data_IF_074007662748
#
_entry.id   IF_074007662748
#
_cell.length_a   1.000
_cell.length_b   1.000
_cell.length_c   1.000
_cell.angle_alpha   90.00
_cell.angle_beta   90.00
_cell.angle_gamma   90.00
#
_symmetry.space_group_name_H-M   'P 1'
#
loop_
_entity.id
_entity.type
_entity.pdbx_description
1 polymer ?
#
# COMPACT_ATOMS: atom_id res chain seq x y z
N UNK A 1 3.00 21.62 -6.57
CA UNK A 1 4.40 20.94 -7.64
C UNK A 1 4.00 19.21 -7.56
N UNK A 2 3.90 18.86 -9.17
CA UNK A 2 3.80 17.74 -9.12
C UNK A 2 4.52 16.60 -9.11
N UNK A 3 4.29 15.34 -8.42
CA UNK A 3 5.03 14.53 -8.01
C UNK A 3 5.00 12.84 -8.42
N UNK A 4 6.09 12.35 -9.11
CA UNK A 4 5.86 11.09 -9.90
C UNK A 4 6.92 10.00 -9.24
N UNK A 5 6.52 8.60 -9.40
CA UNK A 5 7.33 7.68 -8.97
C UNK A 5 8.19 7.17 -10.28
N UNK A 6 9.81 6.82 -10.13
CA UNK A 6 10.30 6.70 -11.27
C UNK A 6 11.62 5.50 -10.72
N UNK A 7 11.33 4.32 -11.37
CA UNK A 7 12.16 2.85 -10.61
C UNK A 7 13.45 3.00 -11.42
N UNK A 8 14.34 4.46 -10.73
CA UNK A 8 15.53 4.54 -11.69
C UNK A 8 16.72 4.97 -10.23
N UNK A 9 17.56 4.80 -10.37
CA UNK A 9 18.88 5.33 -9.25
C UNK A 9 18.86 6.98 -10.15
N UNK A 10 18.42 7.48 -8.87
CA UNK A 10 18.48 9.18 -9.05
C UNK A 10 19.91 9.91 -8.52
N UNK A 11 20.27 10.42 -9.34
CA UNK A 11 21.56 11.22 -8.48
C UNK A 11 21.56 12.32 -8.74
N UNK A 12 22.27 13.04 -7.94
CA UNK A 12 21.91 14.97 -8.07
C UNK A 12 23.09 15.15 -9.01
N UNK A 13 22.79 16.17 -9.75
CA UNK A 13 23.84 16.64 -10.90
C UNK A 13 23.66 15.79 -12.53
N UNK A 14 23.12 14.90 -12.61
CA UNK A 14 23.00 13.75 -13.35
C UNK A 14 21.75 14.18 -14.23
N UNK A 15 21.65 13.86 -15.71
CA UNK A 15 20.39 13.95 -16.30
C UNK A 15 19.93 12.70 -16.72
N UNK A 16 18.72 12.32 -16.22
CA UNK A 16 18.27 11.34 -17.24
C UNK A 16 16.78 11.07 -17.76
N UNK A 17 16.54 10.42 -18.34
CA UNK A 17 15.73 10.50 -19.35
C UNK A 17 14.15 10.18 -18.23
N UNK A 18 13.20 10.65 -18.71
CA UNK A 18 11.80 9.67 -18.01
C UNK A 18 11.40 8.91 -18.55
N UNK A 19 10.88 8.01 -17.33
CA UNK A 19 10.29 6.60 -18.33
C UNK A 19 9.11 6.86 -18.66
N UNK A 20 8.49 5.62 -19.80
CA UNK A 20 7.29 6.05 -20.40
C UNK A 20 6.16 6.86 -19.65
N UNK A 21 6.14 6.24 -18.53
CA UNK A 21 4.41 6.39 -17.72
C UNK A 21 4.61 7.84 -17.27
N UNK A 22 6.11 8.22 -16.50
CA UNK A 22 6.15 9.79 -16.12
C UNK A 22 6.05 10.76 -17.55
N UNK A 23 6.75 10.17 -18.61
CA UNK A 23 6.93 11.28 -19.90
C UNK A 23 5.37 11.76 -20.47
N UNK A 24 4.29 10.32 -20.23
CA UNK A 24 2.85 10.29 -20.67
C UNK A 24 2.12 11.48 -20.08
N UNK A 25 2.07 11.15 -18.04
CA UNK A 25 1.30 11.58 -17.12
C UNK A 25 2.14 13.29 -17.39
N UNK A 26 3.39 13.92 -16.52
CA UNK A 26 3.86 14.95 -16.87
C UNK A 26 3.57 15.79 -18.16
N UNK A 27 4.24 15.03 -18.98
CA UNK A 27 4.59 15.97 -20.38
C UNK A 27 3.22 16.03 -21.59
N UNK A 28 2.51 14.58 -21.79
CA UNK A 28 1.29 14.05 -22.87
C UNK A 28 0.40 14.64 -21.66
N UNK A 29 0.03 14.54 -20.74
CA UNK A 29 -1.35 14.68 -20.21
C UNK A 29 -1.62 15.86 -19.43
N UNK A 30 -0.43 16.67 -18.18
CA UNK A 30 -0.02 17.69 -18.02
C UNK A 30 0.24 18.77 -18.15
N UNK A 31 0.94 18.36 -19.51
CA UNK A 31 0.87 19.50 -20.99
C UNK A 31 2.44 20.20 -20.00
N UNK A 32 3.31 19.90 -19.43
CA UNK A 32 4.66 19.86 -18.79
C UNK A 32 5.62 20.92 -19.83
N UNK A 33 6.03 22.24 -19.49
CA UNK A 33 6.99 22.60 -20.11
C UNK A 33 8.21 22.71 -19.90
N UNK A 34 9.24 22.67 -20.62
CA UNK A 34 10.55 23.31 -20.54
C UNK A 34 10.83 24.25 -19.23
N UNK A 35 11.71 23.72 -18.54
CA UNK A 35 12.67 24.48 -16.87
C UNK A 35 11.39 23.92 -16.10
N UNK A 36 9.84 23.38 -15.95
CA UNK A 36 9.27 23.28 -14.99
C UNK A 36 9.74 21.87 -13.99
N UNK A 37 9.48 22.18 -12.87
CA UNK A 37 9.83 21.36 -12.00
C UNK A 37 8.89 20.64 -11.28
N UNK A 38 9.13 19.13 -11.02
CA UNK A 38 8.57 18.23 -10.27
C UNK A 38 9.42 17.99 -9.24
N UNK A 39 8.78 16.80 -7.97
CA UNK A 39 9.75 16.00 -7.34
C UNK A 39 9.27 14.72 -8.04
N UNK A 40 10.89 14.10 -7.93
CA UNK A 40 10.77 12.59 -8.72
C UNK A 40 11.08 12.11 -7.05
N UNK A 41 10.78 10.46 -6.99
CA UNK A 41 11.31 9.44 -5.86
C UNK A 41 11.16 8.20 -6.54
N UNK A 42 12.15 7.15 -5.95
CA UNK A 42 12.46 6.15 -6.73
C UNK A 42 11.81 4.87 -5.31
N UNK A 43 11.32 5.20 -4.24
CA UNK A 43 10.85 4.19 -3.39
C UNK A 43 12.07 3.50 -2.16
N UNK A 44 13.02 4.42 -2.76
CA UNK A 44 14.22 4.05 -1.85
C UNK A 44 14.32 4.99 -0.50
N UNK A 45 13.71 5.90 -0.30
CA UNK A 45 13.37 6.67 0.78
C UNK A 45 13.80 8.19 0.27
N UNK A 46 13.18 9.19 0.95
CA UNK A 46 13.37 10.66 0.16
C UNK A 46 13.16 10.86 -0.97
N UNK A 47 13.01 12.20 -1.62
CA UNK A 47 12.87 12.74 -2.98
C UNK A 47 13.70 13.86 -3.58
N UNK A 48 13.31 14.01 -5.32
CA UNK A 48 14.50 14.48 -5.87
C UNK A 48 14.04 15.67 -6.46
N UNK A 49 14.31 16.86 -6.15
CA UNK A 49 13.30 18.34 -7.43
C UNK A 49 14.32 17.43 -8.09
N UNK A 50 13.95 17.86 -9.09
CA UNK A 50 13.67 17.47 -10.87
C UNK A 50 13.28 18.48 -11.96
N UNK A 51 14.27 19.06 -12.25
CA UNK A 51 13.51 20.19 -13.32
C UNK A 51 13.49 19.81 -14.74
N UNK A 52 12.72 19.72 -15.56
CA UNK A 52 12.73 19.47 -17.28
C UNK A 52 13.51 20.49 -18.24
N UNK A 53 14.48 19.41 -18.51
CA UNK A 53 15.82 19.82 -19.29
C UNK A 53 15.65 19.77 -21.09
N UNK A 54 14.78 18.71 -21.52
CA UNK A 54 14.70 18.76 -22.82
C UNK A 54 13.24 17.74 -22.84
N UNK A 55 12.47 18.40 -23.87
CA UNK A 55 11.38 18.06 -24.45
C UNK A 55 11.38 17.15 -26.13
N UNK A 56 11.45 16.00 -26.67
CA UNK A 56 11.16 16.10 -27.52
C UNK A 56 9.83 15.14 -27.72
N UNK A 57 9.19 14.79 -29.13
CA UNK A 57 8.47 13.86 -29.55
C UNK A 57 7.97 12.76 -28.74
N UNK A 58 8.94 11.68 -28.45
CA UNK A 58 8.73 10.82 -27.85
C UNK A 58 9.21 10.26 -26.10
N UNK A 59 10.22 10.99 -25.50
CA UNK A 59 11.11 11.07 -25.07
C UNK A 59 10.66 12.75 -24.05
N UNK A 60 11.49 12.55 -23.03
CA UNK A 60 12.15 14.12 -22.16
C UNK A 60 12.86 13.51 -21.17
N UNK A 61 13.86 14.89 -20.85
CA UNK A 61 14.60 14.50 -20.42
C UNK A 61 15.00 15.13 -18.87
N UNK A 62 15.21 15.20 -17.75
CA UNK A 62 15.54 15.94 -16.59
C UNK A 62 16.89 16.22 -15.70
N UNK A 63 16.87 17.01 -15.36
CA UNK A 63 18.38 17.36 -14.86
C UNK A 63 18.14 16.87 -13.34
N UNK A 64 18.47 16.74 -12.40
CA UNK A 64 18.18 15.89 -11.04
C UNK A 64 18.77 16.67 -10.58
N UNK A 65 18.30 18.27 -9.31
CA UNK A 65 19.01 19.64 -8.83
C UNK A 65 19.32 18.97 -7.34
N UNK A 66 18.60 18.81 -6.31
CA UNK A 66 18.44 18.48 -5.19
C UNK A 66 17.74 17.32 -4.65
N UNK A 67 18.26 16.94 -3.30
CA UNK A 67 17.90 15.61 -2.61
C UNK A 67 17.71 16.23 -1.33
N UNK A 68 16.29 15.93 -0.62
CA UNK A 68 15.72 15.62 0.10
C UNK A 68 15.48 14.61 0.98
N UNK A 69 16.23 14.01 1.92
CA UNK A 69 16.00 12.85 2.74
C UNK A 69 14.57 13.01 3.41
N UNK A 70 14.40 13.63 3.73
CA UNK A 70 12.99 13.53 4.96
C UNK A 70 12.00 12.69 4.29
N UNK A 71 11.62 11.33 4.66
CA UNK A 71 10.27 10.80 4.60
C UNK A 71 8.99 11.37 5.15
N UNK A 72 8.05 10.83 4.53
CA UNK A 72 6.52 11.04 5.34
C UNK A 72 6.05 9.77 6.10
N UNK A 73 7.14 8.57 6.64
CA UNK A 73 6.94 7.18 7.03
C UNK A 73 5.53 7.46 7.73
N UNK A 74 5.19 6.42 8.22
CA UNK A 74 4.16 6.09 8.97
C UNK A 74 4.60 5.44 10.45
N UNK A 75 4.09 6.26 11.47
CA UNK A 75 4.19 5.96 12.92
C UNK A 75 4.54 4.55 13.16
N UNK A 76 4.05 3.38 12.54
CA UNK A 76 4.21 1.50 12.26
C UNK A 76 4.74 1.20 10.92
N UNK A 77 4.94 0.13 10.74
CA UNK A 77 4.87 -0.68 9.57
C UNK A 77 4.21 -1.58 9.90
N UNK A 78 3.31 -1.65 8.83
CA UNK A 78 1.80 -2.82 9.18
C UNK A 78 1.79 -3.43 7.59
N UNK A 79 1.65 -4.85 7.63
CA UNK A 79 1.76 -5.50 6.76
C UNK A 79 0.01 -6.29 6.34
N UNK A 80 -0.23 -5.08 5.47
CA UNK A 80 -1.71 -6.28 5.40
C UNK A 80 -2.02 -7.38 4.51
N UNK A 81 -2.65 -8.09 5.10
CA UNK A 81 -3.15 -9.64 4.74
C UNK A 81 -4.71 -8.82 4.34
N UNK A 82 -4.94 -8.64 2.82
CA UNK A 82 -6.09 -8.40 2.11
C UNK A 82 -6.89 -9.62 1.56
N UNK A 83 -7.81 -10.23 2.03
CA UNK A 83 -8.78 -11.41 1.06
C UNK A 83 -9.48 -10.51 -0.22
N UNK A 84 -8.64 -11.03 -0.74
CA UNK A 84 -9.24 -10.41 -2.09
C UNK A 84 -10.90 -10.32 -2.64
N UNK A 85 -10.98 -9.39 -3.15
CA UNK A 85 -12.49 -8.71 -3.52
C UNK A 85 -12.93 -8.37 -4.59
N UNK A 86 -14.08 -8.37 -5.63
CA UNK A 86 -14.45 -7.82 -6.64
C UNK A 86 -15.15 -7.12 -6.91
N UNK A 87 -14.60 -6.13 -7.97
CA UNK A 87 -14.91 -4.86 -8.57
C UNK A 87 -14.32 -3.61 -7.43
N UNK A 88 -14.37 -2.71 -8.08
CA UNK A 88 -13.51 -1.61 -7.63
C UNK A 88 -13.38 -1.73 -5.95
N UNK A 89 -14.01 -2.44 -5.25
CA UNK A 89 -13.05 -2.21 -3.85
C UNK A 89 -11.71 -2.47 -3.43
N UNK A 90 -11.04 -3.17 -4.25
CA UNK A 90 -9.87 -3.78 -4.31
C UNK A 90 -9.04 -2.55 -4.51
N UNK A 91 -9.70 -1.48 -5.41
CA UNK A 91 -8.70 -0.46 -5.79
C UNK A 91 -9.04 1.18 -5.07
N UNK A 92 -10.25 0.62 -4.12
CA UNK A 92 -10.36 1.75 -3.04
C UNK A 92 -8.86 1.09 -1.96
N UNK A 93 -9.24 -0.52 -1.30
CA UNK A 93 -8.89 -0.73 -0.28
C UNK A 93 -7.47 0.03 -0.63
N UNK A 94 -6.44 -0.65 -2.00
CA UNK A 94 -4.79 -0.67 -1.72
C UNK A 94 -5.08 0.90 -1.55
N UNK A 95 -5.38 1.72 -2.65
CA UNK A 95 -5.48 3.12 -2.64
C UNK A 95 -5.39 4.07 -1.10
N UNK A 96 -6.38 3.98 0.06
CA UNK A 96 -6.65 4.15 0.80
C UNK A 96 -5.64 3.14 2.14
N UNK A 97 -5.20 1.77 1.76
CA UNK A 97 -4.37 1.23 2.96
C UNK A 97 -3.14 2.00 2.60
N UNK A 98 -2.49 2.90 1.34
CA UNK A 98 -1.41 3.25 1.18
C UNK A 98 -1.26 5.01 1.63
N UNK A 99 -2.51 5.28 1.21
CA UNK A 99 -2.71 6.64 1.83
C UNK A 99 -1.85 7.32 3.33
N UNK A 100 -2.76 5.82 4.29
CA UNK A 100 -2.60 5.46 5.50
C UNK A 100 -1.42 5.02 6.07
N UNK A 101 -0.39 4.78 4.81
CA UNK A 101 0.94 4.13 5.63
C UNK A 101 1.02 2.88 5.77
N UNK A 102 -0.07 1.86 4.90
CA UNK A 102 0.32 0.31 4.65
C UNK A 102 1.95 0.30 4.08
N UNK A 103 2.89 -0.78 5.02
CA UNK A 103 4.38 -0.90 4.45
C UNK A 103 4.20 -1.95 3.10
N UNK A 104 3.36 -3.18 3.32
CA UNK A 104 3.27 -4.27 2.25
C UNK A 104 1.58 -4.54 2.37
N UNK A 105 1.16 -4.84 1.41
CA UNK A 105 -0.23 -5.78 1.10
C UNK A 105 -0.14 -6.77 0.52
N UNK A 106 -0.60 -7.98 1.19
CA UNK A 106 -0.37 -9.18 0.78
C UNK A 106 -1.72 -9.40 0.56
N UNK A 107 -2.04 -9.91 -1.14
CA UNK A 107 -3.11 -10.50 -1.74
C UNK A 107 -3.51 -11.71 -0.91
N UNK A 108 -4.67 -12.05 -0.60
CA UNK A 108 -5.16 -13.28 0.14
C UNK A 108 -6.10 -13.97 -0.43
N UNK A 109 -6.07 -15.17 -0.80
CA UNK A 109 -7.44 -15.92 -1.23
C UNK A 109 -8.33 -16.83 0.02
N UNK A 110 -9.22 -17.37 0.49
CA UNK A 110 -9.92 -17.62 1.46
C UNK A 110 -11.20 -18.63 1.28
N UNK A 111 -12.00 -18.99 1.95
CA UNK A 111 -13.00 -19.87 1.64
C UNK A 111 -14.04 -19.08 0.73
N UNK A 112 -14.22 -17.89 1.49
CA UNK A 112 -15.34 -17.56 1.20
C UNK A 112 -14.57 -16.41 0.15
N UNK A 113 -13.89 -16.61 -0.59
CA UNK A 113 -13.43 -15.35 -1.45
C UNK A 113 -14.10 -16.03 -2.87
N UNK A 114 -15.29 -15.71 -3.48
CA UNK A 114 -14.94 -16.01 -5.01
C UNK A 114 -14.41 -15.50 -6.20
N UNK A 115 -12.86 -14.55 -5.69
CA UNK A 115 -12.04 -14.46 -6.63
C UNK A 115 -10.79 -15.17 -6.21
N UNK A 116 -9.96 -15.33 -7.71
CA UNK A 116 -8.88 -16.32 -7.60
C UNK A 116 -8.66 -15.48 -8.82
N UNK A 117 -7.19 -15.41 -8.90
CA UNK A 117 -6.23 -14.93 -9.86
C UNK A 117 -5.88 -16.11 -10.60
N UNK A 118 -5.90 -16.45 -11.81
CA UNK A 118 -5.42 -17.53 -12.73
C UNK A 118 -4.05 -16.80 -13.71
N UNK A 119 -3.09 -17.48 -13.59
CA UNK A 119 -1.47 -17.21 -14.01
C UNK A 119 -1.58 -15.53 -14.95
N UNK A 120 -1.81 -16.29 -16.48
CA UNK A 120 -1.48 -14.97 -17.26
C UNK A 120 -2.20 -13.63 -17.32
N UNK A 121 -4.03 -13.74 -16.56
CA UNK A 121 -4.82 -13.17 -16.63
C UNK A 121 -3.96 -11.63 -15.40
N UNK A 122 -3.22 -12.46 -14.72
CA UNK A 122 -3.50 -12.05 -12.88
C UNK A 122 -2.37 -10.84 -12.93
N UNK A 123 -0.64 -10.90 -13.91
CA UNK A 123 0.49 -9.99 -13.64
C UNK A 123 -0.37 -8.79 -13.83
N UNK A 124 -1.15 -8.15 -14.86
CA UNK A 124 -1.66 -7.22 -15.16
C UNK A 124 -2.36 -7.16 -14.42
N UNK A 125 -3.25 -7.49 -13.72
CA UNK A 125 -4.33 -6.92 -12.43
C UNK A 125 -3.15 -6.66 -11.45
N UNK A 126 -2.40 -7.12 -11.10
CA UNK A 126 -1.32 -7.41 -10.19
C UNK A 126 -0.60 -5.53 -10.40
N UNK A 127 0.31 -5.59 -11.69
CA UNK A 127 0.42 -4.13 -12.21
C UNK A 127 -0.54 -3.04 -11.73
N UNK A 128 -1.35 -3.71 -12.14
CA UNK A 128 -2.94 -2.40 -12.18
C UNK A 128 -2.72 -2.03 -10.26
N UNK A 129 -3.09 -2.88 -9.66
CA UNK A 129 -3.07 -2.74 -8.13
C UNK A 129 -1.77 -2.45 -7.54
N UNK A 130 -0.46 -2.58 -8.45
CA UNK A 130 0.85 -1.58 -8.02
C UNK A 130 0.89 -0.32 -8.32
N UNK A 131 -0.02 0.26 -9.72
CA UNK A 131 -0.03 1.52 -10.05
C UNK A 131 -1.04 2.02 -9.11
N UNK A 132 -1.99 1.56 -8.99
CA UNK A 132 -2.62 2.16 -7.79
C UNK A 132 -2.32 2.70 -6.53
N UNK A 133 -1.27 2.00 -6.17
CA UNK A 133 -0.37 2.20 -4.96
C UNK A 133 0.56 3.12 -5.21
N UNK A 134 1.24 3.14 -6.25
CA UNK A 134 2.26 4.25 -6.50
C UNK A 134 1.40 5.61 -7.24
N UNK A 135 0.51 5.47 -7.39
CA UNK A 135 -0.32 6.77 -7.37
C UNK A 135 -0.71 7.54 -6.66
N UNK A 136 -1.67 6.44 -5.48
CA UNK A 136 -1.64 7.55 -3.84
C UNK A 136 -0.52 7.78 -3.52
N UNK A 137 0.91 7.39 -3.42
CA UNK A 137 2.14 7.79 -3.20
C UNK A 137 2.33 9.20 -3.66
N UNK A 138 2.45 9.24 -5.11
CA UNK A 138 2.24 10.68 -5.75
C UNK A 138 1.27 11.61 -5.14
N UNK A 139 0.28 10.86 -4.87
CA UNK A 139 -0.86 12.28 -4.22
C UNK A 139 -0.74 12.25 -2.90
N UNK A 140 -0.49 11.50 -2.36
CA UNK A 140 -0.32 11.29 -0.52
C UNK A 140 0.84 11.99 -0.14
N UNK A 141 1.99 11.73 -0.96
CA UNK A 141 3.64 12.17 -0.43
C UNK A 141 4.25 11.06 0.46
N UNK A 142 3.89 9.96 0.01
CA UNK A 142 5.09 9.23 0.66
C UNK A 142 6.01 9.19 -0.53
N UNK A 143 7.24 8.41 -0.04
CA UNK A 143 8.06 7.94 -0.51
C UNK A 143 8.58 6.80 -0.60
N UNK A 144 7.93 5.71 0.10
CA UNK A 144 8.13 4.25 0.02
C UNK A 144 6.83 4.10 -0.41
N UNK A 145 6.83 3.23 -1.86
CA UNK A 145 5.40 2.91 -2.53
C UNK A 145 5.50 1.02 -1.84
N UNK A 146 4.23 0.80 -0.89
CA UNK A 146 4.24 -0.02 -0.09
C UNK A 146 3.94 -1.50 -1.77
N UNK A 147 4.74 -2.88 -1.07
CA UNK A 147 4.62 -3.64 -2.60
C UNK A 147 2.98 -4.58 -2.22
N UNK A 148 2.58 -4.67 -3.46
CA UNK A 148 1.16 -5.33 -3.33
C UNK A 148 1.73 -6.55 -3.87
N UNK A 149 2.36 -7.97 -3.06
CA UNK A 149 2.16 -8.83 -3.21
C UNK A 149 1.34 -9.94 -3.96
N UNK A 150 2.03 -11.03 -4.75
CA UNK A 150 0.69 -12.07 -5.67
C UNK A 150 0.45 -12.36 -4.63
N UNK A 151 -1.15 -13.00 -5.06
CA UNK A 151 -2.13 -13.91 -3.76
C UNK A 151 -1.69 -15.10 -3.65
N UNK A 152 -1.24 -15.76 -2.17
CA UNK A 152 -1.06 -16.65 -1.46
C UNK A 152 -2.63 -16.69 -0.46
N UNK A 153 -2.65 -18.23 -0.42
CA UNK A 153 -3.92 -18.87 1.02
C UNK A 153 -3.54 -18.36 1.93
N UNK A 154 -4.95 -17.51 2.31
CA UNK A 154 -4.53 -17.65 4.01
C UNK A 154 -3.95 -18.68 4.62
N UNK A 155 -3.70 -19.98 4.26
CA UNK A 155 -3.18 -21.10 5.68
C UNK A 155 -2.19 -20.59 5.34
N UNK A 156 -1.18 -20.54 3.84
CA UNK A 156 -0.17 -20.30 4.00
C UNK A 156 0.27 -19.25 4.31
N UNK A 157 -0.13 -17.96 4.29
CA UNK A 157 -0.02 -16.53 5.22
C UNK A 157 0.33 -16.71 6.62
N UNK A 158 -0.74 -17.59 6.93
CA UNK A 158 -0.92 -17.44 8.31
C UNK A 158 -0.18 -17.99 8.89
N UNK A 159 0.60 -19.28 8.26
CA UNK A 159 2.15 -20.10 8.74
C UNK A 159 3.27 -19.11 8.44
N UNK A 160 3.27 -18.01 7.70
CA UNK A 160 4.81 -17.14 7.43
C UNK A 160 5.34 -16.65 8.73
N UNK A 161 6.69 -17.45 8.66
CA UNK A 161 7.83 -16.78 9.88
C UNK A 161 8.30 -15.64 10.47
N UNK A 162 7.65 -14.71 8.64
CA UNK A 162 7.91 -13.54 8.81
C UNK A 162 7.08 -12.50 9.18
N UNK A 163 5.69 -13.39 9.61
CA UNK A 163 5.11 -12.16 10.29
C UNK A 163 5.75 -11.18 11.39
N UNK A 164 4.67 -10.13 12.39
CA UNK A 164 5.73 -9.70 13.01
C UNK A 164 4.67 -10.12 14.38
N UNK A 165 5.12 -9.81 15.36
CA UNK A 165 4.63 -10.30 16.91
C UNK A 165 3.30 -9.90 16.85
N UNK A 166 2.67 -8.51 16.62
CA UNK A 166 1.87 -7.98 16.62
C UNK A 166 0.69 -8.27 15.44
N UNK A 167 -0.14 -9.17 15.63
CA UNK A 167 -1.01 -9.62 14.29
C UNK A 167 -2.76 -9.62 15.45
N UNK A 168 -3.31 -9.13 14.22
CA UNK A 168 -4.71 -8.47 14.29
C UNK A 168 -5.53 -9.47 13.04
N UNK A 169 -7.10 -9.61 13.65
CA UNK A 169 -7.70 -10.30 12.50
C UNK A 169 -8.77 -9.64 13.00
N UNK A 170 -9.60 -8.50 11.87
CA UNK A 170 -10.76 -8.03 12.38
C UNK A 170 -11.73 -8.91 12.17
N UNK A 171 -12.44 -9.57 12.99
CA UNK A 171 -13.46 -10.21 13.35
C UNK A 171 -14.07 -9.83 14.74
N UNK A 172 -15.60 -9.85 14.19
CA UNK A 172 -16.43 -9.66 15.69
C UNK A 172 -15.53 -10.45 16.93
N UNK A 173 -16.14 -9.65 17.73
CA UNK A 173 -15.39 -10.24 19.52
C UNK A 173 -16.92 -9.91 20.54
N UNK A 174 -17.26 -10.34 21.16
CA UNK A 174 -18.09 -9.93 22.55
C UNK A 174 -17.33 -9.54 23.85
N UNK A 175 -15.83 -10.18 23.80
CA UNK A 175 -15.71 -9.40 25.18
C UNK A 175 -14.24 -9.13 24.86
N UNK A 176 -14.14 -7.76 24.08
CA UNK A 176 -13.35 -7.11 23.58
C UNK A 176 -12.51 -6.56 24.75
N UNK A 177 -11.36 -7.03 25.55
CA UNK A 177 -10.55 -5.80 26.20
C UNK A 177 -9.32 -5.35 25.82
N UNK A 178 -9.43 -4.32 25.76
CA UNK A 178 -7.85 -3.30 25.01
C UNK A 178 -7.28 -4.42 23.86
N UNK A 179 -7.49 -4.19 23.14
CA UNK A 179 -6.89 -5.05 22.20
C UNK A 179 -5.12 -4.74 21.63
N UNK A 180 -5.19 -3.32 21.70
CA UNK A 180 -4.49 -2.10 21.35
C UNK A 180 -3.20 -2.05 22.56
N UNK A 181 -3.43 -2.66 24.16
CA UNK A 181 -2.76 -2.57 24.84
C UNK A 181 -1.28 -3.03 24.29
N UNK A 182 -0.01 -2.20 24.42
CA UNK A 182 1.02 -2.74 24.39
C UNK A 182 1.64 -3.44 22.97
N UNK A 183 0.75 -2.87 22.07
CA UNK A 183 0.88 -2.85 20.36
C UNK A 183 2.27 -2.50 19.77
N UNK A 184 3.24 -3.61 19.29
CA UNK A 184 4.11 -2.81 18.70
C UNK A 184 3.86 -2.22 17.57
N UNK A 185 5.13 -1.42 16.96
CA UNK A 185 4.89 -0.58 16.01
C UNK A 185 4.86 -1.36 14.27
N UNK A 186 5.59 -2.70 14.85
CA UNK A 186 5.55 -3.52 13.51
C UNK A 186 4.34 -4.73 13.86
N UNK A 187 3.38 -4.98 12.83
CA UNK A 187 2.25 -5.86 12.81
C UNK A 187 1.42 -5.99 11.62
N UNK A 188 0.60 -7.28 11.75
CA UNK A 188 -0.26 -7.21 10.67
C UNK A 188 -1.67 -7.19 10.79
N UNK A 189 -2.26 -7.13 9.76
CA UNK A 189 -3.70 -6.95 10.38
C UNK A 189 -4.42 -7.69 8.98
N UNK A 190 -5.17 -8.40 9.25
CA UNK A 190 -5.47 -9.86 8.33
C UNK A 190 -7.33 -9.46 7.84
N UNK A 191 -7.54 -8.72 6.93
CA UNK A 191 -8.98 -8.63 6.41
C UNK A 191 -9.76 -9.31 5.74
N UNK A 192 -10.70 -10.07 6.20
CA UNK A 192 -11.79 -10.58 5.26
C UNK A 192 -12.28 -10.66 3.91
N UNK A 193 -12.88 -11.33 3.31
CA UNK A 193 -13.71 -10.39 1.84
C UNK A 193 -15.04 -10.24 2.07
N UNK A 194 -16.24 -9.87 1.36
CA UNK A 194 -17.37 -9.13 1.59
C UNK A 194 -18.37 -10.68 2.37
N UNK A 195 -18.06 -11.89 1.99
CA UNK A 195 -18.70 -12.70 3.13
C UNK A 195 -17.67 -13.02 4.37
N UNK A 196 -17.15 -12.05 5.01
CA UNK A 196 -16.63 -12.28 6.27
C UNK A 196 -15.44 -13.54 5.72
N UNK A 197 -14.55 -13.89 7.01
CA UNK A 197 -13.92 -15.13 7.13
C UNK A 197 -14.88 -16.11 7.89
N UNK A 198 -14.79 -16.98 7.41
CA UNK A 198 -15.41 -18.41 8.44
C UNK A 198 -15.14 -18.46 9.66
N UNK A 199 -15.49 -19.32 10.52
CA UNK A 199 -15.31 -19.73 11.93
C UNK A 199 -14.33 -20.26 12.31
N UNK A 200 -13.94 -20.86 11.25
CA UNK A 200 -13.16 -22.31 11.16
C UNK A 200 -11.56 -21.28 10.76
N UNK A 201 -11.55 -20.48 9.54
CA UNK A 201 -10.43 -19.21 9.58
C UNK A 201 -10.46 -18.12 10.79
N UNK A 202 -11.30 -17.84 11.41
CA UNK A 202 -10.81 -16.77 12.14
C UNK A 202 -10.20 -17.51 13.67
N UNK A 203 -10.42 -18.91 13.74
CA UNK A 203 -10.11 -20.59 14.81
C UNK A 203 -8.66 -20.37 14.24
N UNK A 204 -8.35 -20.76 12.97
CA UNK A 204 -6.90 -20.81 12.35
C UNK A 204 -5.59 -19.44 12.44
N UNK A 205 -6.10 -18.36 12.52
CA UNK A 205 -5.84 -17.22 12.83
C UNK A 205 -5.54 -16.92 13.90
N UNK A 206 -6.17 -16.91 14.97
CA UNK A 206 -6.33 -17.41 16.07
C UNK A 206 -5.19 -18.11 17.14
N UNK A 207 -5.09 -19.68 16.29
CA UNK A 207 -3.92 -20.24 16.63
C UNK A 207 -2.41 -20.31 15.77
N UNK A 208 -2.44 -19.21 14.84
CA UNK A 208 -1.49 -18.41 14.40
C UNK A 208 -0.95 -17.31 15.34
N UNK A 209 -1.77 -16.74 16.38
CA UNK A 209 -1.32 -15.84 17.39
C UNK A 209 -2.20 -14.20 17.11
N UNK A 210 -2.64 -14.14 16.02
CA UNK A 210 -3.44 -13.46 15.54
C UNK A 210 -4.92 -12.94 17.02
N UNK A 211 -5.13 -11.99 17.05
CA UNK A 211 -5.64 -11.32 17.97
C UNK A 211 -7.33 -10.96 16.88
N UNK A 212 -8.59 -11.03 17.73
CA UNK A 212 -9.86 -10.48 17.02
C UNK A 212 -9.74 -9.10 17.44
N UNK A 213 -9.86 -8.69 16.31
CA UNK A 213 -10.14 -6.62 16.68
C UNK A 213 -11.00 -6.43 15.99
N UNK A 214 -12.24 -6.24 17.05
CA UNK A 214 -13.98 -5.72 16.64
C UNK A 214 -13.65 -4.05 16.50
N UNK A 215 -14.25 -3.55 15.53
CA UNK A 215 -14.36 -2.04 15.68
C UNK A 215 -15.48 -1.61 15.57
N UNK A 216 -15.96 -1.29 16.52
CA UNK A 216 -17.40 -1.10 16.92
C UNK A 216 -18.23 -2.08 16.65
N UNK A 217 -19.70 -1.60 17.05
CA UNK A 217 -20.66 -2.78 17.01
C UNK A 217 -21.26 -3.05 15.38
N UNK A 218 -20.66 -2.25 14.13
CA UNK A 218 -21.21 -2.36 12.94
C UNK A 218 -19.85 -3.39 12.17
N UNK A 219 -20.63 -4.06 11.40
CA UNK A 219 -19.97 -5.16 10.25
C UNK A 219 -19.22 -4.28 9.43
N UNK A 220 -18.39 -3.98 9.14
CA UNK A 220 -17.93 -2.96 8.03
C UNK A 220 -17.24 -3.74 6.72
N UNK A 221 -17.16 -2.88 5.64
CA UNK A 221 -16.97 -3.58 4.58
C UNK A 221 -15.67 -4.06 4.44
N UNK A 222 -15.12 -4.72 3.47
CA UNK A 222 -13.92 -5.14 3.17
C UNK A 222 -12.69 -4.36 2.73
N UNK A 223 -13.40 -3.28 2.01
CA UNK A 223 -12.65 -2.31 1.54
C UNK A 223 -12.89 -1.16 2.64
N UNK A 224 -13.59 -0.73 3.42
CA UNK A 224 -13.67 0.20 4.52
C UNK A 224 -13.35 -0.53 5.49
N UNK A 225 -12.90 -1.59 6.06
CA UNK A 225 -12.28 -2.13 7.51
C UNK A 225 -10.47 -1.64 7.12
N UNK A 226 -9.71 -1.55 6.34
CA UNK A 226 -8.46 -1.69 6.53
C UNK A 226 -7.98 0.20 7.14
N UNK A 227 -8.97 0.45 6.31
CA UNK A 227 -8.97 2.77 6.67
C UNK A 227 -9.55 2.71 7.75
N UNK A 228 -10.08 2.08 8.60
CA UNK A 228 -10.61 2.41 9.87
C UNK A 228 -9.55 1.92 10.70
N UNK A 229 -9.02 0.55 10.51
CA UNK A 229 -8.00 -0.06 11.00
C UNK A 229 -6.37 1.07 11.36
N UNK A 230 -6.23 1.00 10.03
CA UNK A 230 -4.90 2.01 10.04
C UNK A 230 -5.07 3.19 10.23
N UNK A 231 -6.19 3.94 10.65
CA UNK A 231 -6.54 5.60 10.85
C UNK A 231 -6.47 5.25 12.50
N UNK A 232 -6.87 4.28 13.46
CA UNK A 232 -7.05 4.03 14.73
C UNK A 232 -5.41 3.66 15.36
N UNK A 233 -4.89 3.30 14.23
CA UNK A 233 -3.12 2.72 14.03
C UNK A 233 -1.85 4.25 14.41
N UNK A 234 -2.63 4.66 13.11
CA UNK A 234 -2.04 6.02 13.03
C UNK A 234 -2.34 7.46 14.02
N UNK A 235 -3.58 6.83 14.58
CA UNK A 235 -4.12 8.04 16.08
C UNK A 235 -3.06 7.12 17.06
N UNK A 236 -2.96 6.27 17.62
CA UNK A 236 -2.58 5.45 18.33
C UNK A 236 -0.92 5.86 18.31
N UNK A 237 -0.14 5.60 17.43
CA UNK A 237 0.96 5.96 17.26
C UNK A 237 1.58 6.92 17.54
N UNK A 238 0.85 7.75 16.75
CA UNK A 238 1.26 9.64 17.02
C UNK A 238 0.74 9.86 18.11
N UNK A 239 0.28 9.45 18.70
CA UNK A 239 -0.41 9.88 20.11
C UNK A 239 0.54 9.76 21.42
N UNK A 240 1.65 9.11 21.19
CA UNK A 240 2.62 8.39 22.19
C UNK A 240 3.97 9.04 22.62
#
# INVERSE_FOLDING_TARGET
>A
MNRFFIETELTVGSTIQLTESVFHHWVRVLRAQLQEQATLFNGQGGEYLATLSEINKKNAFVTIENFNPANRDAPFKAVLGQVMSKGDRMDYAIQKATELGVSQIQLLTSERCEMRLKYDRDQKKLDHWQAVAIAACEQCGLNLVPEVLAPISLHEWLSSSELPQSKFVLAPEKEQKDVLAGIQPELALLIGPEGGLSENEITQANQAGFMNWCIGDRVLRTETAPVVALSILNYRFLST
#
